data_IF_979029102566
#
_entry.id   IF_979029102566
#
_cell.length_a   1.000
_cell.length_b   1.000
_cell.length_c   1.000
_cell.angle_alpha   90.00
_cell.angle_beta   90.00
_cell.angle_gamma   90.00
#
_symmetry.space_group_name_H-M   'P 1'
#
loop_
_entity.id
_entity.type
_entity.pdbx_description
1 polymer ?
#
# COMPACT_ATOMS: atom_id res chain seq x y z
N UNK A 1 -4.30 -5.00 5.08
CA UNK A 1 -5.23 -6.01 4.83
C UNK A 1 -4.72 -7.43 4.67
N UNK A 2 -3.98 -7.80 4.21
CA UNK A 2 -3.49 -8.88 3.71
C UNK A 2 -3.27 -9.73 5.02
N UNK A 3 -2.93 -9.65 5.62
CA UNK A 3 -2.57 -10.63 6.98
C UNK A 3 -3.96 -11.51 7.36
N UNK A 4 -5.25 -11.47 6.66
CA UNK A 4 -5.83 -12.10 7.21
C UNK A 4 -6.44 -12.91 5.58
N UNK A 5 -6.10 -12.44 4.44
CA UNK A 5 -6.07 -13.36 3.21
C UNK A 5 -5.37 -14.82 3.35
N UNK A 6 -4.32 -14.86 3.88
CA UNK A 6 -3.34 -16.35 3.61
C UNK A 6 -3.41 -17.42 4.86
N UNK A 7 -3.75 -16.89 6.15
CA UNK A 7 -3.88 -17.94 7.24
C UNK A 7 -4.22 -19.17 6.46
N UNK A 8 -4.92 -19.70 5.59
CA UNK A 8 -5.28 -20.61 5.50
C UNK A 8 -4.27 -21.74 4.22
N UNK A 9 -3.33 -21.24 3.68
CA UNK A 9 -2.63 -21.55 2.49
C UNK A 9 -0.89 -20.81 2.74
N UNK A 10 0.23 -21.70 3.42
CA UNK A 10 1.35 -21.22 3.33
C UNK A 10 2.50 -20.75 2.51
N UNK A 11 1.70 -21.25 1.03
CA UNK A 11 2.78 -21.28 0.05
C UNK A 11 1.91 -20.14 -0.26
N UNK A 12 1.24 -19.40 -0.71
CA UNK A 12 0.36 -18.73 -1.27
C UNK A 12 0.77 -17.42 0.11
N UNK A 13 0.70 -17.59 1.33
CA UNK A 13 1.08 -16.33 1.69
C UNK A 13 2.50 -16.16 2.14
N UNK A 14 3.64 -16.92 1.55
CA UNK A 14 4.88 -16.56 1.63
C UNK A 14 5.34 -15.94 0.36
N UNK A 15 4.59 -16.39 -1.13
CA UNK A 15 5.36 -15.48 -1.84
C UNK A 15 4.09 -14.31 -2.02
N UNK A 16 3.20 -14.01 -1.51
CA UNK A 16 2.66 -12.75 -1.43
C UNK A 16 3.25 -11.92 -0.74
N UNK A 17 3.74 -12.53 0.51
CA UNK A 17 4.44 -11.43 1.94
C UNK A 17 6.13 -10.73 0.94
N UNK A 18 6.86 -11.78 0.07
CA UNK A 18 8.05 -11.44 -0.34
C UNK A 18 7.39 -10.69 -2.03
N UNK A 19 6.55 -10.52 -2.51
CA UNK A 19 6.25 -9.65 -3.23
C UNK A 19 5.85 -8.29 -2.53
N UNK A 20 4.84 -8.23 -1.42
CA UNK A 20 4.59 -7.01 -0.74
C UNK A 20 5.78 -6.42 -0.20
N UNK A 21 6.66 -7.18 0.02
CA UNK A 21 8.02 -6.68 0.52
C UNK A 21 8.67 -5.78 -0.34
N UNK A 22 9.00 -6.64 -1.70
CA UNK A 22 9.54 -6.25 -2.59
C UNK A 22 8.72 -5.26 -3.37
N UNK A 23 8.01 -4.53 -3.99
CA UNK A 23 6.70 -3.71 -4.02
C UNK A 23 7.06 -2.03 -3.66
N UNK A 24 7.27 -2.78 -1.62
CA UNK A 24 7.21 -1.59 -1.20
C UNK A 24 8.80 -1.42 -0.45
N UNK A 25 9.55 -1.88 -1.14
CA UNK A 25 11.02 -1.17 -0.65
C UNK A 25 11.29 -0.78 -1.99
N UNK A 26 10.48 -0.86 -3.47
CA UNK A 26 11.23 -0.62 -4.77
C UNK A 26 10.06 1.01 -4.72
N UNK A 27 9.00 1.09 -4.34
CA UNK A 27 8.51 2.16 -3.66
C UNK A 27 9.15 3.08 -3.02
N UNK A 28 9.52 2.69 -1.85
CA UNK A 28 10.67 3.59 -0.78
C UNK A 28 11.60 4.16 -1.35
N UNK A 29 12.73 3.24 -2.10
CA UNK A 29 13.84 4.20 -2.97
C UNK A 29 13.17 5.08 -3.90
N UNK A 30 12.23 4.73 -5.14
CA UNK A 30 11.04 6.17 -5.59
C UNK A 30 10.87 6.96 -4.99
N UNK A 31 10.43 6.79 -4.11
CA UNK A 31 9.96 7.93 -3.36
C UNK A 31 10.85 8.39 -2.36
N UNK A 32 12.00 8.19 -2.04
CA UNK A 32 12.83 9.02 -1.36
C UNK A 32 13.67 9.43 -2.35
N UNK A 33 14.19 9.25 -4.01
CA UNK A 33 14.78 9.89 -4.76
C UNK A 33 13.52 11.24 -5.14
N UNK A 34 12.51 11.10 -5.26
CA UNK A 34 11.30 11.89 -5.48
C UNK A 34 11.45 13.43 -4.74
N UNK A 35 11.41 12.61 -3.20
CA UNK A 35 11.69 13.35 -1.83
C UNK A 35 12.74 14.37 -2.00
N UNK A 36 13.85 14.01 -2.49
CA UNK A 36 15.41 14.39 -2.46
C UNK A 36 15.59 15.71 -3.78
N UNK A 37 14.66 15.31 -4.58
CA UNK A 37 14.42 15.90 -5.90
C UNK A 37 13.55 17.17 -5.24
N UNK A 38 12.62 16.92 -4.59
CA UNK A 38 11.92 17.58 -4.18
C UNK A 38 11.88 19.06 -3.22
N UNK A 39 13.04 18.43 -2.05
CA UNK A 39 13.94 19.37 -0.96
C UNK A 39 14.75 20.16 -1.71
N UNK A 40 15.60 19.62 -3.23
CA UNK A 40 16.61 20.79 -3.91
C UNK A 40 15.41 21.60 -4.82
N UNK A 41 14.36 21.31 -5.28
CA UNK A 41 13.64 22.34 -6.24
C UNK A 41 13.63 23.33 -4.71
N UNK A 42 12.73 23.09 -3.68
CA UNK A 42 12.44 24.03 -2.50
C UNK A 42 13.74 24.91 -1.96
N UNK A 43 14.84 24.24 -2.18
CA UNK A 43 15.81 25.04 -2.00
C UNK A 43 16.60 25.81 -2.97
N UNK A 44 16.13 25.41 -3.97
CA UNK A 44 16.71 26.70 -5.53
C UNK A 44 15.64 27.61 -5.94
N UNK A 45 14.13 26.99 -5.80
CA UNK A 45 13.36 28.30 -5.91
C UNK A 45 12.71 28.36 -4.84
N UNK A 46 12.39 29.55 -4.46
CA UNK A 46 12.03 29.99 -3.14
C UNK A 46 10.23 29.93 -3.59
N UNK A 47 10.13 30.25 -4.64
CA UNK A 47 8.00 30.77 -5.44
C UNK A 47 7.64 29.51 -5.99
N UNK A 48 8.10 28.38 -6.03
CA UNK A 48 7.98 27.46 -6.46
C UNK A 48 7.02 26.31 -5.74
N UNK A 49 7.33 26.48 -4.31
CA UNK A 49 6.50 25.31 -3.75
C UNK A 49 5.63 25.63 -2.43
N UNK A 50 4.43 25.61 -1.96
CA UNK A 50 3.97 26.13 -1.12
C UNK A 50 4.27 25.50 0.07
N UNK A 51 3.96 25.82 1.37
CA UNK A 51 4.41 26.11 2.42
C UNK A 51 3.47 24.52 2.83
N UNK A 52 1.95 24.59 2.62
CA UNK A 52 1.75 23.45 2.97
C UNK A 52 2.05 21.85 2.26
N UNK A 53 2.26 22.23 0.91
CA UNK A 53 3.08 20.85 0.35
C UNK A 53 4.34 20.63 0.63
N UNK A 54 5.46 21.21 1.21
CA UNK A 54 6.61 21.12 1.98
C UNK A 54 5.90 19.72 3.14
N UNK A 55 5.07 20.57 4.07
CA UNK A 55 4.32 20.24 5.42
C UNK A 55 4.48 18.78 5.00
N UNK A 56 3.31 18.33 4.10
CA UNK A 56 2.45 17.22 4.05
C UNK A 56 3.80 16.27 3.35
N UNK A 57 4.33 16.53 2.43
CA UNK A 57 5.74 15.81 1.75
C UNK A 57 6.66 15.26 3.21
N UNK A 58 6.68 15.73 4.30
CA UNK A 58 7.85 15.94 5.06
C UNK A 58 6.71 14.96 5.98
N UNK A 59 5.64 14.77 6.34
CA UNK A 59 4.66 14.20 7.15
C UNK A 59 4.98 12.80 6.50
N UNK A 60 4.54 12.87 5.41
CA UNK A 60 4.30 11.14 4.50
C UNK A 60 5.80 10.58 4.95
N UNK A 61 6.89 11.84 4.35
CA UNK A 61 8.23 10.77 4.42
C UNK A 61 8.38 9.96 5.55
N UNK A 62 7.82 11.21 6.86
CA UNK A 62 8.28 10.15 7.91
C UNK A 62 7.11 9.18 8.36
N UNK A 63 6.11 8.97 7.89
CA UNK A 63 5.51 8.03 8.14
C UNK A 63 5.95 6.98 7.43
N UNK A 64 6.12 6.84 6.67
CA UNK A 64 7.03 5.77 5.36
C UNK A 64 8.05 5.20 5.87
N UNK A 65 8.96 6.32 6.94
CA UNK A 65 9.88 5.50 7.55
C UNK A 65 9.68 4.74 8.51
N UNK A 66 8.61 5.31 9.34
CA UNK A 66 8.10 4.59 10.59
C UNK A 66 7.31 3.10 10.14
N UNK A 67 6.56 3.03 8.72
CA UNK A 67 6.35 1.97 8.26
C UNK A 67 6.97 1.11 7.37
N UNK A 68 8.16 1.39 7.30
CA UNK A 68 9.33 0.80 6.94
C UNK A 68 10.39 -0.07 7.99
N UNK A 69 10.40 0.89 8.90
CA UNK A 69 11.21 0.39 10.70
C UNK A 69 9.98 -1.03 11.22
N UNK A 70 8.58 -0.47 11.07
CA UNK A 70 7.80 -1.39 11.44
C UNK A 70 7.56 -3.04 11.43
N UNK A 71 7.91 -2.77 9.78
CA UNK A 71 8.00 -4.03 8.72
C UNK A 71 9.25 -4.65 9.29
N UNK A 72 10.34 -4.33 9.27
CA UNK A 72 11.60 -4.64 10.30
C UNK A 72 11.47 -5.25 11.36
N UNK A 73 10.99 -4.40 11.82
CA UNK A 73 10.45 -5.00 13.14
C UNK A 73 9.49 -5.94 13.43
N UNK A 74 8.66 -6.63 12.65
CA UNK A 74 7.34 -7.19 12.69
C UNK A 74 7.82 -8.76 13.92
N UNK A 75 7.23 -8.53 14.68
CA UNK A 75 7.21 -9.40 16.17
C UNK A 75 6.72 -10.91 15.66
N UNK A 76 7.48 -11.93 16.38
CA UNK A 76 7.09 -13.27 16.35
C UNK A 76 5.84 -13.47 16.65
N UNK A 77 5.09 -14.58 15.94
CA UNK A 77 3.62 -14.56 16.14
C UNK A 77 3.11 -15.13 17.74
N UNK A 78 4.20 -15.49 18.28
CA UNK A 78 3.89 -15.53 20.21
C UNK A 78 3.60 -14.97 20.85
N UNK A 79 4.33 -13.40 20.62
CA UNK A 79 4.44 -12.03 21.17
C UNK A 79 2.29 -11.51 21.35
N UNK A 80 1.93 -11.33 21.82
CA UNK A 80 0.73 -10.57 22.02
C UNK A 80 0.10 -9.41 21.46
N UNK A 81 1.45 -8.83 21.16
CA UNK A 81 1.67 -7.85 20.52
C UNK A 81 1.19 -7.34 19.07
N UNK A 82 1.11 -8.86 18.65
CA UNK A 82 0.87 -8.93 17.04
C UNK A 82 -0.35 -8.01 16.26
N UNK A 83 -1.26 -8.28 17.08
CA UNK A 83 -2.34 -7.46 16.44
C UNK A 83 -2.39 -6.27 16.41
N UNK A 84 -1.87 -5.41 17.75
CA UNK A 84 -1.42 -4.06 17.86
C UNK A 84 -0.58 -3.47 16.78
N UNK A 85 0.48 -4.02 16.60
CA UNK A 85 1.13 -3.94 15.56
C UNK A 85 0.79 -4.39 14.04
N UNK A 86 -0.33 -5.29 13.74
CA UNK A 86 -0.95 -4.89 12.07
C UNK A 86 -1.93 -4.33 12.13
N UNK A 87 -2.70 -3.85 13.25
CA UNK A 87 -3.87 -2.24 13.55
C UNK A 87 -3.15 -1.08 13.12
N UNK A 88 -2.03 -1.56 13.92
CA UNK A 88 -0.94 0.17 13.75
C UNK A 88 -0.84 0.40 12.07
N UNK A 89 0.15 -1.24 11.48
CA UNK A 89 0.53 -0.58 10.19
C UNK A 89 -0.31 -0.65 9.46
N UNK A 90 -1.44 -1.05 9.51
CA UNK A 90 -2.60 -0.62 8.10
C UNK A 90 -2.70 0.49 8.43
N UNK A 91 -3.41 0.77 9.59
CA UNK A 91 -3.85 2.26 9.71
C UNK A 91 -2.65 3.28 9.02
N UNK A 92 -1.23 3.30 9.80
CA UNK A 92 -0.29 4.50 9.58
C UNK A 92 -0.45 3.88 7.39
N UNK A 93 -0.57 2.52 6.75
CA UNK A 93 -0.37 2.27 5.69
C UNK A 93 -1.42 3.34 4.81
N UNK A 94 -2.63 3.08 5.70
CA UNK A 94 -3.81 4.21 4.21
C UNK A 94 -4.04 5.50 5.32
N UNK A 95 -3.42 6.29 5.90
CA UNK A 95 -2.91 7.36 6.39
C UNK A 95 -1.89 8.00 5.50
N UNK A 96 -0.74 7.08 5.48
CA UNK A 96 0.23 7.43 4.08
C UNK A 96 -0.62 7.41 2.62
N UNK A 97 -1.30 7.02 2.45
CA UNK A 97 -1.73 6.81 1.11
C UNK A 97 -2.29 8.19 1.33
N UNK A 98 -3.30 8.81 1.88
CA UNK A 98 -4.23 9.68 2.15
C UNK A 98 -3.33 11.28 2.06
N UNK A 99 -2.05 11.58 2.68
CA UNK A 99 -1.25 12.30 2.39
C UNK A 99 -0.76 12.30 1.73
N UNK A 100 -0.56 11.61 0.90
CA UNK A 100 0.43 11.13 -0.33
C UNK A 100 -0.27 12.06 -1.46
N UNK A 101 -1.85 11.37 -1.75
CA UNK A 101 -2.77 11.90 -2.73
C UNK A 101 -2.89 13.42 -2.26
N UNK A 102 -3.44 13.69 -1.02
CA UNK A 102 -3.22 15.47 -0.65
C UNK A 102 -2.01 16.22 -1.27
N UNK A 103 -0.89 15.60 -0.54
CA UNK A 103 0.15 16.11 -1.31
C UNK A 103 0.55 16.30 -3.27
N UNK A 104 0.21 15.18 -3.67
CA UNK A 104 0.10 15.65 -4.94
C UNK A 104 -0.75 16.54 -5.63
N UNK A 105 -2.50 16.48 -5.21
CA UNK A 105 -3.22 17.49 -5.30
C UNK A 105 -3.02 19.27 -4.84
N UNK A 106 -2.14 19.15 -4.24
CA UNK A 106 -1.82 20.67 -3.41
C UNK A 106 -0.59 21.06 -4.37
N UNK A 107 0.21 20.09 -5.05
CA UNK A 107 1.25 20.47 -5.80
C UNK A 107 0.76 20.93 -7.09
N UNK A 108 0.10 19.89 -7.47
CA UNK A 108 -0.57 20.18 -8.72
C UNK A 108 -1.73 21.25 -9.33
N UNK A 109 -2.65 21.95 -8.25
CA UNK A 109 -2.98 22.86 -7.73
C UNK A 109 -2.12 24.36 -8.16
N UNK A 110 -1.14 24.24 -7.87
CA UNK A 110 0.09 25.36 -7.80
C UNK A 110 0.89 25.76 -9.27
N UNK A 111 0.54 24.70 -10.31
CA UNK A 111 0.94 24.76 -11.29
C UNK A 111 -0.12 25.38 -12.49
N UNK A 112 0.37 26.42 -13.56
CA UNK A 112 -0.70 27.03 -14.24
C UNK A 112 -1.45 25.95 -15.30
N UNK A 113 -0.77 25.13 -15.92
CA UNK A 113 -0.83 24.06 -16.69
C UNK A 113 -1.12 22.68 -16.30
N UNK A 114 -1.29 22.16 -14.93
CA UNK A 114 -1.63 20.64 -14.59
C UNK A 114 -2.73 19.61 -14.73
N UNK A 115 -3.90 20.79 -15.72
CA UNK A 115 -5.19 20.09 -15.35
C UNK A 115 -4.72 18.70 -16.94
N UNK A 116 -4.14 18.42 -17.43
CA UNK A 116 -3.70 17.36 -17.85
C UNK A 116 -2.75 16.38 -17.26
N UNK A 117 -2.09 16.70 -16.38
CA UNK A 117 -1.10 15.72 -15.22
C UNK A 117 -2.58 15.69 -14.36
N UNK A 118 -3.12 16.17 -14.01
CA UNK A 118 -4.26 15.95 -12.74
C UNK A 118 -5.16 14.38 -13.53
N UNK A 119 -5.87 14.81 -14.69
CA UNK A 119 -6.21 14.00 -15.11
C UNK A 119 -5.68 12.50 -15.48
N UNK A 120 -4.41 12.68 -15.81
CA UNK A 120 -3.38 11.59 -16.04
C UNK A 120 -3.43 10.52 -14.63
N UNK A 121 -3.37 11.84 -13.51
CA UNK A 121 -3.01 11.10 -12.10
C UNK A 121 -4.49 10.45 -11.47
N UNK A 122 -5.33 11.18 -11.89
CA UNK A 122 -6.66 10.49 -11.31
C UNK A 122 -7.01 9.38 -11.82
N UNK A 123 -6.42 8.97 -13.39
CA UNK A 123 -6.87 8.00 -14.17
C UNK A 123 -6.00 6.71 -13.49
N UNK A 124 -5.05 6.80 -13.25
CA UNK A 124 -3.73 6.64 -12.87
C UNK A 124 -4.38 5.97 -11.29
N UNK A 125 -4.83 6.81 -10.72
CA UNK A 125 -5.58 6.10 -9.10
C UNK A 125 -6.53 5.07 -9.51
N UNK A 126 -7.51 5.56 -10.51
CA UNK A 126 -8.61 4.71 -11.10
C UNK A 126 -8.00 3.61 -11.87
N UNK A 127 -7.30 3.09 -12.35
CA UNK A 127 -7.06 2.01 -12.90
C UNK A 127 -5.91 1.03 -11.33
N UNK A 128 -5.63 1.42 -10.47
CA UNK A 128 -4.85 0.72 -9.25
C UNK A 128 -6.19 0.83 -8.52
N UNK A 129 -7.21 1.60 -8.51
CA UNK A 129 -8.64 1.00 -7.74
C UNK A 129 -9.18 -0.09 -8.26
N UNK A 130 -9.35 -0.31 -9.67
CA UNK A 130 -9.86 -1.19 -10.52
C UNK A 130 -8.95 -2.41 -10.37
N UNK A 131 -7.80 -2.02 -10.25
CA UNK A 131 -6.63 -3.63 -9.97
C UNK A 131 -7.06 -4.09 -8.37
N UNK A 132 -7.07 -3.10 -7.61
CA UNK A 132 -7.80 -3.11 -6.42
C UNK A 132 -8.92 -4.10 -6.22
N UNK A 133 -9.84 -4.13 -6.96
CA UNK A 133 -11.22 -5.15 -6.56
C UNK A 133 -11.22 -5.99 -7.60
N UNK A 134 -10.08 -6.03 -9.03
CA UNK A 134 -9.88 -7.84 -9.62
C UNK A 134 -9.44 -8.31 -8.49
N UNK A 135 -8.35 -8.08 -8.07
CA UNK A 135 -7.55 -8.98 -7.06
C UNK A 135 -8.42 -9.22 -5.46
N UNK A 136 -9.37 -8.63 -5.44
CA UNK A 136 -10.34 -8.72 -4.36
C UNK A 136 -11.40 -10.04 -4.84
N UNK A 137 -11.76 -9.95 -6.27
CA UNK A 137 -12.55 -11.10 -6.77
C UNK A 137 -11.80 -12.28 -7.37
N UNK A 138 -10.74 -12.32 -7.45
CA UNK A 138 -9.76 -13.64 -8.08
C UNK A 138 -9.82 -13.98 -6.45
N UNK A 139 -9.39 -13.19 -5.51
CA UNK A 139 -9.56 -13.71 -4.05
C UNK A 139 -10.70 -14.00 -3.34
N UNK A 140 -11.71 -13.98 -3.93
CA UNK A 140 -13.24 -14.30 -3.69
C UNK A 140 -13.59 -15.55 -4.37
N UNK A 141 -13.11 -15.99 -5.94
CA UNK A 141 -13.47 -17.13 -6.44
C UNK A 141 -12.16 -18.46 -6.16
N UNK A 142 -11.11 -17.95 -5.50
CA UNK A 142 -10.26 -18.88 -5.26
C UNK A 142 -10.51 -19.56 -4.07
N UNK A 143 -11.00 -18.68 -3.20
CA UNK A 143 -11.68 -19.57 -1.72
C UNK A 143 -12.66 -20.16 -1.60
N UNK A 144 -13.72 -19.49 -2.71
CA UNK A 144 -14.72 -20.59 -3.04
C UNK A 144 -14.52 -21.77 -3.58
N UNK A 145 -13.48 -21.88 -4.89
CA UNK A 145 -13.02 -22.69 -5.54
C UNK A 145 -12.61 -24.03 -4.29
N UNK A 146 -12.10 -23.40 -3.22
CA UNK A 146 -11.23 -24.61 -2.73
C UNK A 146 -12.25 -24.96 -1.67
N UNK A 147 -13.36 -24.01 -1.40
CA UNK A 147 -14.69 -24.72 -0.44
C UNK A 147 -15.26 -25.61 -1.28
N UNK A 148 -15.66 -25.59 -2.61
CA UNK A 148 -15.95 -26.25 -3.35
C UNK A 148 -15.32 -27.97 -3.36
N UNK A 149 -13.88 -27.57 -3.50
CA UNK A 149 -12.67 -28.81 -3.80
C UNK A 149 -13.05 -29.61 -2.75
N UNK A 150 -13.09 -29.31 -0.79
CA UNK A 150 -13.36 -29.44 0.14
C UNK A 150 -13.91 -30.24 0.14
N UNK A 151 -15.37 -29.58 0.02
CA UNK A 151 -16.78 -30.33 -0.07
C UNK A 151 -17.02 -31.66 -1.05
N UNK A 152 -16.30 -30.98 -2.04
CA UNK A 152 -16.42 -32.57 -3.25
C UNK A 152 -15.36 -33.69 -2.29
N UNK A 153 -14.36 -33.37 -2.39
CA UNK A 153 -13.45 -34.27 -0.99
C UNK A 153 -14.33 -34.93 -0.33
N UNK A 154 -14.95 -34.46 0.76
CA UNK A 154 -15.92 -35.42 1.40
C UNK A 154 -17.11 -36.01 1.73
N UNK A 155 -17.41 -35.45 0.58
CA UNK A 155 -18.99 -36.23 -0.21
C UNK A 155 -18.30 -37.78 -0.73
N UNK A 156 -16.77 -37.55 -1.62
CA UNK A 156 -16.51 -38.69 -1.85
C UNK A 156 -15.88 -39.75 -0.33
N UNK A 157 -15.62 -38.97 0.63
CA UNK A 157 -15.03 -40.15 1.61
C UNK A 157 -16.36 -40.88 2.41
N UNK A 158 -17.55 -40.46 2.51
CA UNK A 158 -18.58 -40.79 3.62
C UNK A 158 -19.61 -41.54 2.48
N UNK A 159 -19.19 -42.07 0.73
CA UNK A 159 -20.23 -43.08 0.32
C UNK A 159 -19.40 -44.45 1.24
N UNK A 160 -20.31 -45.01 1.14
CA UNK A 160 -20.77 -46.21 2.47
C UNK A 160 -20.51 -47.42 1.00
#
# INVERSE_FOLDING_TARGET
>A
MIARYFRQFPVVSDVWYKCHIGFQFLGYIMGTIGWCIGLWFVKSSKHFVSKTQSTLSITAFTFINVQMLATLMRPNKEAGYCKCWNICHHVLGYAIIGIVIANIFVGLHNQVQAETLKRVYVGILGVLAIAFVLLEIFRCKSVIMQQAVWLTGNMFTYSP
#
